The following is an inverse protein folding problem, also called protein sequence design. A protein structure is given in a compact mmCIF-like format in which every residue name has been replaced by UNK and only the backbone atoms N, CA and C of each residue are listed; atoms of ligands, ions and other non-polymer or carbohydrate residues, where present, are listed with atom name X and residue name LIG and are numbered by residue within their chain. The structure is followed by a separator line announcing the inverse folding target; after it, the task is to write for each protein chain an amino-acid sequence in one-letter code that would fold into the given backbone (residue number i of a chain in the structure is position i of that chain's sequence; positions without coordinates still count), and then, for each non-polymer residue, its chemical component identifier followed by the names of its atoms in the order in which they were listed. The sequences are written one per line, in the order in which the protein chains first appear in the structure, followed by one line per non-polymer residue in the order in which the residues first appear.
data_IF_257644578770
#
_entry.id   IF_257644578770
#
_cell.length_a   1.000
_cell.length_b   1.000
_cell.length_c   1.000
_cell.angle_alpha   90.00
_cell.angle_beta   90.00
_cell.angle_gamma   90.00
#
_symmetry.space_group_name_H-M   'P 1'
#
loop_
_entity.id
_entity.type
_entity.pdbx_description
1 polymer ?
#
# COMPACT_ATOMS: atom_id res chain seq x y z
N UNK A 1 -44.18 34.58 51.56
CA UNK A 1 -43.20 35.59 50.34
C UNK A 1 -42.20 34.35 50.30
N UNK A 2 -41.98 33.97 49.64
CA UNK A 2 -40.69 32.88 49.32
C UNK A 2 -39.96 33.16 47.96
N UNK A 3 -38.97 32.96 48.14
CA UNK A 3 -37.53 33.51 47.70
C UNK A 3 -37.68 32.52 46.62
N UNK A 4 -37.79 32.72 45.21
CA UNK A 4 -37.61 31.66 43.64
C UNK A 4 -36.26 31.97 44.03
N UNK A 5 -35.65 30.77 44.09
CA UNK A 5 -33.92 30.24 43.56
C UNK A 5 -34.07 29.81 42.23
N UNK A 6 -33.59 30.53 41.32
CA UNK A 6 -33.01 30.47 39.98
C UNK A 6 -31.93 29.44 39.85
N UNK A 7 -32.48 28.00 39.84
CA UNK A 7 -31.38 27.64 39.25
C UNK A 7 -30.98 27.35 37.52
N UNK A 8 -29.32 28.43 37.57
CA UNK A 8 -29.04 28.53 36.32
C UNK A 8 -27.99 27.38 36.01
N UNK A 9 -28.42 26.09 35.07
CA UNK A 9 -27.65 25.06 34.59
C UNK A 9 -26.92 25.80 33.69
N UNK A 10 -25.67 25.61 33.84
CA UNK A 10 -24.71 25.85 32.96
C UNK A 10 -24.32 24.54 32.00
N UNK A 11 -25.01 24.45 30.73
CA UNK A 11 -24.58 23.64 29.92
C UNK A 11 -23.63 23.48 29.24
N UNK A 12 -22.61 22.90 29.79
CA UNK A 12 -20.84 22.67 29.28
C UNK A 12 -21.18 21.47 27.93
N UNK A 13 -21.04 21.89 26.79
CA UNK A 13 -20.78 21.67 25.36
C UNK A 13 -19.46 21.16 25.28
N UNK A 14 -18.87 20.50 25.52
CA UNK A 14 -17.61 19.61 25.22
C UNK A 14 -17.50 19.52 23.84
N UNK A 15 -17.48 19.92 23.08
CA UNK A 15 -17.20 19.50 21.89
C UNK A 15 -15.82 18.86 21.66
N UNK A 16 -16.30 17.50 21.54
CA UNK A 16 -15.42 16.83 21.62
C UNK A 16 -14.52 17.21 19.67
N UNK A 17 -13.41 17.67 19.37
CA UNK A 17 -12.94 18.30 18.38
C UNK A 17 -12.42 16.91 17.73
N UNK A 18 -12.53 16.26 17.20
CA UNK A 18 -11.70 14.83 16.69
C UNK A 18 -10.67 15.24 15.87
N UNK A 19 -9.28 15.02 16.10
CA UNK A 19 -8.80 15.08 15.16
C UNK A 19 -8.61 14.95 13.89
N UNK A 20 -9.30 15.96 13.37
CA UNK A 20 -9.42 16.28 11.70
C UNK A 20 -8.31 15.21 11.60
N UNK A 21 -8.37 14.31 10.39
CA UNK A 21 -7.37 13.05 9.95
C UNK A 21 -7.23 14.32 9.25
N UNK A 22 -6.03 13.82 8.39
CA UNK A 22 -5.10 14.51 7.09
C UNK A 22 -6.02 13.52 6.20
N UNK A 23 -6.29 14.19 4.93
CA UNK A 23 -6.58 13.70 3.56
C UNK A 23 -5.69 12.73 3.46
N UNK A 24 -6.52 11.56 2.71
CA UNK A 24 -5.79 11.01 2.24
C UNK A 24 -4.70 11.26 0.59
N UNK A 25 -3.54 10.55 0.58
CA UNK A 25 -2.65 11.68 -0.46
C UNK A 25 -2.59 10.03 -1.72
N UNK A 26 -3.17 10.63 -2.65
CA UNK A 26 -2.44 9.18 -3.57
C UNK A 26 -0.93 9.88 -4.38
N UNK A 27 -0.25 8.60 -4.47
CA UNK A 27 0.85 8.92 -4.84
C UNK A 27 0.99 7.66 -6.32
N UNK A 28 0.99 8.39 -7.41
CA UNK A 28 0.56 7.48 -8.48
C UNK A 28 2.06 7.24 -8.83
N UNK A 29 2.33 5.90 -9.16
CA UNK A 29 3.82 4.88 -9.23
C UNK A 29 3.70 5.38 -11.03
N UNK A 30 4.93 5.92 -11.63
CA UNK A 30 5.12 5.97 -12.95
C UNK A 30 6.35 5.02 -13.33
N UNK A 31 7.52 4.85 -12.83
CA UNK A 31 7.82 3.44 -13.00
C UNK A 31 9.32 4.12 -13.74
N UNK A 32 9.78 5.26 -13.40
CA UNK A 32 10.86 6.05 -14.77
C UNK A 32 12.44 4.87 -14.32
N UNK A 33 12.46 4.59 -13.13
CA UNK A 33 13.68 3.91 -12.65
C UNK A 33 13.40 2.95 -11.38
N UNK A 34 14.04 2.33 -10.93
CA UNK A 34 13.97 0.79 -10.01
C UNK A 34 13.93 1.24 -8.75
N UNK A 35 13.81 2.62 -8.48
CA UNK A 35 14.38 3.41 -6.63
C UNK A 35 13.24 3.73 -6.38
N UNK A 36 12.53 3.45 -5.27
CA UNK A 36 11.47 3.68 -4.40
C UNK A 36 11.69 5.30 -4.25
N UNK A 37 12.48 5.85 -3.92
CA UNK A 37 13.21 7.11 -3.25
C UNK A 37 13.14 8.11 -4.40
N UNK A 38 13.37 7.57 -5.56
CA UNK A 38 13.20 8.26 -7.11
C UNK A 38 12.46 9.71 -6.46
N UNK A 39 12.21 10.49 -7.04
CA UNK A 39 11.12 11.50 -7.21
C UNK A 39 10.28 11.42 -8.87
N UNK A 40 11.21 10.98 -9.24
CA UNK A 40 10.50 10.65 -10.59
C UNK A 40 9.59 9.88 -11.06
N UNK A 41 9.40 8.68 -9.94
CA UNK A 41 8.54 7.35 -9.99
C UNK A 41 7.24 7.86 -9.82
N UNK A 42 7.31 9.61 -8.76
CA UNK A 42 6.34 9.48 -8.14
C UNK A 42 5.06 11.08 -8.67
N UNK A 43 4.11 10.37 -8.88
CA UNK A 43 3.24 11.89 -9.12
C UNK A 43 2.06 11.65 -7.60
N UNK A 44 1.43 13.29 -7.91
CA UNK A 44 1.06 13.37 -6.77
C UNK A 44 -0.13 15.09 -7.06
N UNK A 45 -1.75 14.46 -7.41
CA UNK A 45 -2.62 15.14 -8.59
C UNK A 45 -2.14 15.33 -10.04
N UNK A 46 -1.33 14.70 -10.95
CA UNK A 46 -0.77 14.70 -11.59
C UNK A 46 0.47 15.90 -11.66
N UNK A 47 1.31 16.30 -10.87
CA UNK A 47 2.45 16.92 -11.25
C UNK A 47 3.65 15.89 -9.89
N UNK A 48 4.97 15.95 -10.40
CA UNK A 48 5.69 15.06 -9.95
C UNK A 48 5.59 15.37 -8.38
N UNK A 49 5.93 14.61 -7.55
CA UNK A 49 6.11 14.14 -6.47
C UNK A 49 6.87 14.85 -5.15
N UNK A 50 6.91 15.76 -4.73
CA UNK A 50 8.06 16.68 -3.54
C UNK A 50 8.88 15.49 -2.40
N UNK A 51 8.13 14.46 -2.35
CA UNK A 51 8.69 13.63 -1.31
C UNK A 51 8.19 12.03 -1.95
N UNK A 52 8.54 10.81 -1.85
CA UNK A 52 8.22 9.63 -2.19
C UNK A 52 7.55 8.31 -0.73
N UNK A 53 6.17 8.24 -1.11
CA UNK A 53 5.35 7.78 -0.20
C UNK A 53 6.19 7.11 0.97
N UNK A 54 5.65 6.82 1.86
CA UNK A 54 5.43 5.85 3.51
C UNK A 54 7.22 6.28 3.72
N UNK A 55 7.53 7.38 3.80
CA UNK A 55 8.54 7.57 4.17
C UNK A 55 8.92 7.89 6.11
N UNK A 56 7.89 7.93 6.42
CA UNK A 56 7.73 8.06 8.05
C UNK A 56 6.38 7.24 8.66
N UNK A 57 6.52 6.81 9.92
CA UNK A 57 5.58 5.86 10.37
C UNK A 57 4.17 6.55 10.51
N UNK A 58 4.04 8.48 9.91
CA UNK A 58 2.77 9.11 10.15
C UNK A 58 2.32 9.07 8.89
N UNK A 59 2.75 8.70 7.70
CA UNK A 59 2.81 8.72 6.47
C UNK A 59 1.26 7.18 6.01
N UNK A 60 0.45 6.96 7.15
CA UNK A 60 -0.42 5.95 7.10
C UNK A 60 -1.97 6.32 5.82
N UNK A 61 -1.66 8.31 5.83
CA UNK A 61 -2.46 8.60 4.96
C UNK A 61 -2.13 8.25 3.11
N UNK A 62 -0.71 8.10 3.13
CA UNK A 62 -0.40 7.54 2.07
C UNK A 62 -1.06 6.33 1.29
N UNK A 63 -1.33 6.27 0.00
CA UNK A 63 -2.16 5.68 -0.76
C UNK A 63 -0.92 5.62 -2.44
N UNK A 64 -0.48 4.38 -2.65
CA UNK A 64 0.27 3.73 -3.92
C UNK A 64 -0.86 3.76 -4.89
N UNK A 65 -0.62 4.18 -5.64
CA UNK A 65 -1.80 3.77 -7.00
C UNK A 65 -1.14 3.56 -7.91
N UNK A 66 -1.58 2.98 -9.59
CA UNK A 66 -1.26 2.92 -10.55
C UNK A 66 -2.62 3.15 -11.44
N UNK A 67 -2.07 3.51 -12.14
CA UNK A 67 -3.04 4.16 -13.53
C UNK A 67 -3.68 3.42 -14.95
N UNK A 68 -2.95 2.33 -15.00
CA UNK A 68 -2.74 1.84 -16.42
C UNK A 68 -2.03 1.87 -17.03
N UNK A 69 -1.46 3.85 -17.53
CA UNK A 69 -0.64 4.31 -18.11
C UNK A 69 0.99 4.41 -17.98
N UNK A 70 1.26 3.69 -16.42
CA UNK A 70 2.56 3.75 -15.93
C UNK A 70 3.24 2.63 -16.32
N UNK A 71 4.81 2.98 -15.93
CA UNK A 71 5.86 1.63 -15.92
C UNK A 71 5.74 0.78 -15.74
N UNK A 72 5.69 -0.93 -15.86
CA UNK A 72 5.55 -1.35 -15.61
C UNK A 72 7.22 -1.88 -14.72
N UNK A 73 7.19 -2.51 -13.49
CA UNK A 73 9.31 -2.70 -13.23
C UNK A 73 9.14 -3.54 -11.79
N UNK A 74 10.09 -2.96 -11.69
CA UNK A 74 10.89 -3.81 -10.33
C UNK A 74 10.95 -2.35 -9.15
N UNK A 75 10.43 -2.63 -8.32
CA UNK A 75 11.29 -1.39 -7.25
C UNK A 75 11.70 -1.76 -6.01
N UNK A 76 12.95 -1.12 -5.65
CA UNK A 76 12.93 -1.55 -4.22
C UNK A 76 13.12 -0.63 -3.13
N UNK A 77 11.99 -0.58 -1.85
CA UNK A 77 12.24 -0.40 -0.79
C UNK A 77 13.29 -0.42 0.62
N UNK A 78 14.10 -1.02 0.27
CA UNK A 78 15.19 -1.25 1.05
C UNK A 78 16.15 -0.11 0.88
N UNK A 79 16.28 0.76 -0.31
CA UNK A 79 17.37 1.51 -0.59
C UNK A 79 17.03 3.08 0.03
N UNK A 80 16.31 3.01 1.14
CA UNK A 80 15.86 4.36 1.87
C UNK A 80 15.91 4.86 2.83
N UNK A 81 16.78 3.49 3.58
CA UNK A 81 16.97 3.45 4.92
C UNK A 81 16.21 2.24 5.90
N UNK A 82 16.60 2.12 7.26
CA UNK A 82 15.62 1.40 8.45
C UNK A 82 14.29 1.70 8.19
N UNK A 83 13.29 0.42 8.38
CA UNK A 83 12.20 1.15 8.72
C UNK A 83 11.09 0.40 7.80
N UNK A 84 11.33 0.58 6.48
CA UNK A 84 10.54 0.34 5.53
C UNK A 84 9.44 1.33 5.34
N UNK A 85 8.26 0.93 4.11
CA UNK A 85 7.39 2.26 3.72
C UNK A 85 6.12 1.84 4.08
N UNK A 86 5.31 2.87 5.17
CA UNK A 86 4.22 2.87 5.52
C UNK A 86 3.36 3.24 4.49
N UNK A 87 2.00 2.41 4.07
CA UNK A 87 1.23 3.32 3.09
C UNK A 87 -0.18 2.55 3.81
N UNK A 88 -1.26 3.72 3.66
CA UNK A 88 -2.76 2.94 3.92
C UNK A 88 -3.35 1.94 2.89
N UNK A 89 -2.85 2.32 1.99
CA UNK A 89 -3.26 1.21 1.15
C UNK A 89 -2.26 1.13 -0.32
N UNK A 90 -2.63 0.19 -1.00
CA UNK A 90 -1.90 -0.46 -2.23
C UNK A 90 -3.39 -0.65 -3.39
N UNK A 91 -3.09 0.39 -4.71
CA UNK A 91 -4.28 0.12 -5.49
C UNK A 91 -3.92 -0.11 -7.23
N UNK A 92 -3.47 -0.97 -7.52
CA UNK A 92 -2.95 -1.48 -9.08
C UNK A 92 -4.62 -1.61 -9.86
N UNK A 93 -4.33 -0.32 -10.92
CA UNK A 93 -5.24 -0.32 -11.96
C UNK A 93 -4.88 -0.77 -13.29
N UNK A 94 -3.66 -0.62 -13.26
CA UNK A 94 -3.11 -1.91 -14.72
C UNK A 94 -1.60 -1.05 -14.74
N UNK A 95 -0.77 -1.70 -15.20
CA UNK A 95 0.43 -1.36 -15.66
C UNK A 95 1.21 -1.57 -17.12
N UNK A 96 1.75 -1.29 -17.67
CA UNK A 96 2.49 -1.24 -19.05
C UNK A 96 2.91 -3.10 -18.97
N UNK A 97 2.83 -3.78 -19.89
CA UNK A 97 2.32 -4.75 -19.88
C UNK A 97 4.38 -5.11 -20.08
N UNK A 98 4.08 -6.72 -19.67
CA UNK A 98 5.74 -6.76 -19.22
C UNK A 98 5.79 -8.34 -20.22
N UNK A 99 7.07 -9.32 -20.24
CA UNK A 99 6.97 -9.99 -21.28
C UNK A 99 6.32 -11.52 -20.56
N UNK A 100 5.77 -12.53 -21.11
CA UNK A 100 5.50 -13.44 -20.32
C UNK A 100 5.88 -14.12 -19.05
N UNK A 101 5.55 -14.24 -18.28
CA UNK A 101 5.95 -15.02 -17.23
C UNK A 101 6.67 -13.73 -16.02
N UNK A 102 6.17 -12.66 -16.02
CA UNK A 102 6.84 -11.51 -15.51
C UNK A 102 5.75 -10.68 -14.56
N UNK A 103 5.95 -10.78 -13.10
CA UNK A 103 4.79 -9.66 -12.43
C UNK A 103 5.25 -8.51 -12.77
N UNK A 104 4.19 -7.96 -13.28
CA UNK A 104 4.27 -6.22 -14.02
C UNK A 104 5.11 -5.55 -13.21
N UNK A 105 4.43 -5.52 -11.71
CA UNK A 105 4.79 -4.23 -11.01
C UNK A 105 5.51 -5.17 -9.45
N UNK A 106 6.70 -5.06 -9.09
CA UNK A 106 7.14 -6.13 -8.14
C UNK A 106 7.82 -5.25 -7.10
N UNK A 107 7.07 -5.66 -5.79
CA UNK A 107 8.30 -4.61 -4.84
C UNK A 107 8.84 -5.57 -3.74
N UNK A 108 10.15 -5.38 -4.28
CA UNK A 108 11.09 -6.31 -3.61
C UNK A 108 12.17 -5.26 -2.23
N UNK A 109 13.04 -5.77 -1.22
CA UNK A 109 13.84 -5.10 -0.80
C UNK A 109 15.10 -6.09 -0.75
N UNK A 110 15.98 -5.13 -0.75
CA UNK A 110 17.25 -5.95 -0.34
C UNK A 110 17.88 -6.35 1.06
N UNK A 111 17.12 -5.56 1.96
CA UNK A 111 17.48 -6.23 3.53
C UNK A 111 16.22 -6.46 4.32
N UNK A 112 16.42 -7.56 4.91
CA UNK A 112 15.48 -8.45 5.97
C UNK A 112 14.34 -7.41 6.81
N UNK A 113 14.82 -6.56 7.25
CA UNK A 113 14.69 -5.87 8.19
C UNK A 113 13.23 -4.32 7.77
N UNK A 114 13.16 -4.84 6.28
CA UNK A 114 12.21 -3.11 5.50
C UNK A 114 11.32 -3.99 4.79
N UNK A 115 10.15 -3.78 5.20
CA UNK A 115 8.80 -3.93 4.75
C UNK A 115 8.18 -3.01 4.30
N UNK A 116 7.20 -3.30 3.19
CA UNK A 116 6.26 -2.65 2.77
C UNK A 116 5.01 -3.38 4.02
N UNK A 117 4.56 -1.97 4.40
CA UNK A 117 3.55 -1.95 5.77
C UNK A 117 2.47 -1.53 5.18
N UNK A 118 1.54 -1.72 5.03
CA UNK A 118 -0.08 -1.49 4.42
C UNK A 118 -0.99 -2.04 5.81
N UNK A 119 -1.86 -0.42 6.53
CA UNK A 119 -2.70 -0.02 7.25
C UNK A 119 -3.99 -1.02 6.63
N UNK A 120 -5.53 -0.35 6.76
CA UNK A 120 -6.51 -0.42 7.06
C UNK A 120 -7.10 -0.36 5.25
N UNK A 121 -6.51 0.32 4.67
CA UNK A 121 -6.81 0.22 2.92
C UNK A 121 -6.63 -0.92 2.56
N UNK A 122 -5.67 -1.71 3.07
CA UNK A 122 -5.40 -3.02 1.84
C UNK A 122 -5.02 -3.42 0.72
N UNK A 123 -4.99 -4.18 0.28
CA UNK A 123 -4.61 -4.32 -1.65
C UNK A 123 -5.82 -4.66 -1.90
N UNK A 124 -5.71 -4.00 -3.74
CA UNK A 124 -5.95 -3.99 -4.55
C UNK A 124 -5.85 -4.34 -6.20
N UNK A 125 -6.06 -4.75 -6.36
CA UNK A 125 -5.78 -5.32 -7.97
C UNK A 125 -7.09 -5.34 -8.57
N UNK A 126 -7.31 -4.87 -9.31
CA UNK A 126 -8.13 -4.14 -10.14
C UNK A 126 -7.67 -5.19 -11.36
N UNK A 127 -8.95 -5.28 -12.90
CA UNK A 127 -8.89 -5.22 -13.96
C UNK A 127 -8.27 -4.33 -14.82
N UNK A 128 -6.95 -4.67 -15.46
CA UNK A 128 -6.54 -3.93 -16.92
C UNK A 128 -8.02 -3.90 -17.82
N UNK A 129 -7.60 -2.44 -17.77
CA UNK A 129 -8.58 -2.07 -18.89
C UNK A 129 -8.38 -2.67 -20.38
N UNK A 130 -9.06 -1.89 -21.37
CA UNK A 130 -8.94 -2.46 -22.31
C UNK A 130 -7.38 -1.61 -22.95
N UNK A 131 -6.51 -2.25 -23.39
CA UNK A 131 -5.24 -2.35 -24.03
C UNK A 131 -3.96 -3.14 -24.10
N UNK A 132 -4.38 -3.96 -23.51
CA UNK A 132 -3.47 -5.18 -22.87
C UNK A 132 -2.28 -5.20 -21.83
N UNK A 133 -2.74 -4.61 -20.73
CA UNK A 133 -1.96 -4.21 -19.24
C UNK A 133 -2.44 -5.33 -18.79
N UNK A 134 -1.21 -4.93 -17.78
CA UNK A 134 -1.62 -6.15 -16.48
C UNK A 134 -1.73 -5.84 -14.96
N UNK A 135 -2.69 -6.30 -14.37
CA UNK A 135 -2.55 -5.60 -13.04
C UNK A 135 -1.92 -6.04 -11.83
N UNK A 136 -1.53 -7.23 -12.39
CA UNK A 136 -0.57 -8.22 -11.17
C UNK A 136 0.50 -7.67 -10.35
N UNK A 137 0.55 -7.81 -9.60
CA UNK A 137 1.52 -7.07 -8.47
C UNK A 137 2.02 -7.98 -7.76
N UNK A 138 3.24 -7.81 -7.14
CA UNK A 138 4.09 -8.67 -6.16
C UNK A 138 4.53 -7.82 -5.30
N UNK A 139 4.71 -8.53 -3.67
CA UNK A 139 5.54 -7.59 -2.67
C UNK A 139 6.15 -9.09 -2.10
N UNK A 140 7.43 -8.63 -2.07
CA UNK A 140 8.56 -9.85 -1.26
C UNK A 140 8.50 -9.83 -0.15
N UNK A 141 8.26 -8.20 0.89
CA UNK A 141 7.98 -8.03 2.29
C UNK A 141 6.76 -8.07 2.75
N UNK A 142 5.97 -8.39 3.06
CA UNK A 142 4.73 -7.41 3.36
C UNK A 142 4.02 -7.71 4.94
N UNK A 143 4.18 -6.12 5.56
CA UNK A 143 3.44 -6.37 6.97
C UNK A 143 1.91 -5.20 7.16
N UNK A 144 1.66 -6.32 7.60
CA UNK A 144 -0.17 -6.07 8.28
C UNK A 144 -0.38 -5.14 9.25
N UNK A 145 -0.56 -4.34 8.71
CA UNK A 145 -0.40 -3.21 10.36
C UNK A 145 -2.18 -3.09 10.74
N UNK A 146 -2.63 -3.03 9.76
CA UNK A 146 -4.11 -3.13 10.22
C UNK A 146 -5.02 -4.87 9.93
N UNK A 147 -6.09 -4.98 10.47
CA UNK A 147 -7.10 -5.81 10.15
C UNK A 147 -7.27 -4.98 8.60
N UNK A 148 -7.52 -5.46 7.53
CA UNK A 148 -7.66 -5.44 6.02
C UNK A 148 -8.22 -6.36 4.92
N UNK A 149 -8.77 -5.90 3.79
CA UNK A 149 -8.99 -6.38 2.79
C UNK A 149 -7.99 -6.57 1.82
N UNK A 150 -8.48 -7.69 0.87
CA UNK A 150 -7.41 -7.96 -0.52
C UNK A 150 -8.16 -8.18 -1.37
N UNK A 151 -8.33 -7.32 -2.22
CA UNK A 151 -9.32 -7.36 -3.21
C UNK A 151 -8.13 -7.66 -4.51
N UNK A 152 -8.76 -8.92 -5.09
CA UNK A 152 -8.06 -9.54 -6.36
C UNK A 152 -9.36 -9.65 -7.37
N UNK A 153 -9.28 -8.85 -8.66
CA UNK A 153 -10.18 -9.00 -9.59
C UNK A 153 -9.85 -10.14 -10.47
N UNK A 154 -11.37 -10.81 -11.25
CA UNK A 154 -10.93 -12.04 -11.82
C UNK A 154 -10.21 -12.06 -12.88
N UNK A 155 -9.18 -13.10 -13.01
CA UNK A 155 -7.92 -12.99 -13.90
C UNK A 155 -6.60 -12.30 -13.40
N UNK A 156 -6.83 -11.79 -11.91
CA UNK A 156 -5.64 -11.33 -11.74
C UNK A 156 -4.59 -11.42 -10.49
N UNK A 157 -3.37 -11.44 -10.31
CA UNK A 157 -2.97 -12.36 -9.25
C UNK A 157 -2.56 -11.08 -8.12
N UNK A 158 -2.14 -11.63 -7.15
CA UNK A 158 -1.42 -10.84 -6.04
C UNK A 158 -0.79 -12.08 -5.37
N UNK A 159 0.68 -11.32 -5.16
CA UNK A 159 1.67 -12.18 -4.98
C UNK A 159 2.38 -11.65 -3.86
N UNK A 160 2.67 -12.59 -2.70
CA UNK A 160 2.95 -11.92 -1.77
C UNK A 160 3.77 -12.80 -0.93
N UNK A 161 4.97 -12.54 -0.41
CA UNK A 161 6.46 -13.38 -0.04
C UNK A 161 7.21 -14.07 -0.81
N UNK A 162 6.83 -13.79 -2.43
CA UNK A 162 7.34 -14.19 -3.58
C UNK A 162 8.32 -13.46 -4.38
N UNK A 163 9.89 -14.26 -4.92
CA UNK A 163 10.01 -13.38 -6.30
C UNK A 163 10.63 -14.24 -7.05
N UNK A 164 10.27 -13.63 -8.29
CA UNK A 164 10.42 -14.09 -9.73
C UNK A 164 11.61 -14.06 -10.12
N UNK A 165 12.86 -13.56 -9.49
CA UNK A 165 13.86 -13.59 -10.11
C UNK A 165 15.38 -14.04 -8.78
N UNK A 166 14.72 -14.04 -7.76
CA UNK A 166 15.19 -15.12 -6.73
C UNK A 166 16.02 -16.29 -6.62
N UNK A 167 17.46 -16.31 -7.04
CA UNK A 167 18.43 -17.02 -6.75
C UNK A 167 18.20 -17.44 -5.32
N UNK A 168 17.71 -18.83 -4.57
CA UNK A 168 17.59 -19.50 -3.32
C UNK A 168 18.31 -18.76 -2.15
N UNK A 169 17.38 -18.12 -1.75
CA UNK A 169 17.82 -17.07 -0.32
C UNK A 169 17.14 -15.98 -0.16
N UNK A 170 16.11 -15.45 -1.31
CA UNK A 170 15.32 -14.12 -0.76
C UNK A 170 14.66 -13.91 0.08
N UNK A 171 14.60 -13.07 1.01
CA UNK A 171 13.67 -12.61 1.73
C UNK A 171 12.63 -12.74 2.03
N UNK A 172 11.43 -13.26 2.00
CA UNK A 172 10.63 -13.26 2.11
C UNK A 172 9.64 -13.31 2.95
N UNK A 173 8.94 -12.51 3.45
CA UNK A 173 7.64 -12.78 4.89
C UNK A 173 6.33 -11.94 4.47
N UNK A 174 5.34 -12.57 5.03
CA UNK A 174 4.28 -12.09 5.70
C UNK A 174 4.03 -12.15 6.78
N UNK A 175 4.16 -10.91 7.29
CA UNK A 175 4.04 -10.51 8.87
C UNK A 175 2.82 -9.51 9.18
N UNK A 176 2.47 -9.80 10.55
CA UNK A 176 1.88 -8.50 11.20
C UNK A 176 2.84 -7.74 12.03
N UNK A 177 2.49 -6.38 12.08
CA UNK A 177 2.79 -5.51 13.11
C UNK A 177 2.78 -5.37 14.07
N UNK A 178 4.01 -5.65 15.14
CA UNK A 178 3.68 -5.88 16.78
C UNK A 178 3.47 -6.99 17.27
N UNK A 179 3.51 -7.74 16.38
CA UNK A 179 3.25 -9.69 16.22
C UNK A 179 1.81 -9.85 17.03
N UNK A 180 0.97 -8.48 16.69
CA UNK A 180 -0.56 -8.60 17.24
C UNK A 180 -1.16 -9.04 15.97
N UNK A 181 -1.79 -10.49 15.79
CA UNK A 181 -3.06 -11.13 14.81
C UNK A 181 -3.82 -10.24 14.38
N UNK A 182 -3.46 -10.18 13.16
CA UNK A 182 -4.24 -8.95 11.92
C UNK A 182 -5.21 -10.34 11.16
N UNK A 183 -6.34 -9.81 10.75
CA UNK A 183 -6.77 -10.68 10.01
C UNK A 183 -6.67 -10.06 8.49
N UNK A 184 -6.67 -10.82 7.31
CA UNK A 184 -7.01 -10.32 6.14
C UNK A 184 -8.35 -10.94 5.34
N UNK A 185 -9.22 -9.98 5.14
CA UNK A 185 -10.11 -10.95 3.90
C UNK A 185 -9.56 -10.52 2.69
N UNK A 186 -9.70 -11.98 2.17
CA UNK A 186 -9.60 -11.93 0.22
C UNK A 186 -10.99 -11.87 -0.16
N UNK A 187 -11.18 -10.84 -0.99
CA UNK A 187 -12.29 -11.09 -1.66
C UNK A 187 -11.93 -10.76 -3.42
N UNK A 188 -12.77 -10.73 -4.18
CA UNK A 188 -13.18 -10.74 -5.57
C UNK A 188 -12.75 -12.54 -6.19
N UNK A 189 -12.54 -12.25 -7.66
CA UNK A 189 -12.55 -13.69 -8.50
C UNK A 189 -11.28 -14.31 -8.35
N UNK A 190 -10.01 -13.16 -8.22
CA UNK A 190 -8.67 -13.46 -8.64
C UNK A 190 -7.93 -14.19 -7.66
N UNK A 191 -6.62 -14.50 -7.77
CA UNK A 191 -5.72 -15.34 -7.16
C UNK A 191 -4.70 -14.26 -6.15
N UNK A 192 -4.90 -14.77 -4.52
CA UNK A 192 -3.70 -14.62 -3.61
C UNK A 192 -2.49 -15.81 -3.68
N UNK A 193 -1.50 -15.51 -4.22
CA UNK A 193 -0.26 -16.58 -3.82
C UNK A 193 0.29 -16.14 -2.85
N UNK A 194 0.69 -17.13 -2.22
CA UNK A 194 1.47 -16.76 -0.60
C UNK A 194 2.64 -17.65 -0.61
N UNK A 195 3.95 -17.41 -0.39
CA UNK A 195 5.04 -18.31 -0.25
C UNK A 195 6.12 -18.19 -1.45
N UNK A 196 7.44 -18.97 -1.49
CA UNK A 196 8.30 -19.44 -2.51
C UNK A 196 8.18 -19.81 -3.75
N UNK A 197 8.48 -19.37 -4.75
CA UNK A 197 8.55 -19.58 -5.86
C UNK A 197 7.71 -20.35 -6.61
N UNK A 198 7.54 -19.87 -7.69
CA UNK A 198 7.13 -20.92 -8.92
C UNK A 198 8.10 -21.70 -9.36
#
# INVERSE_FOLDING_TARGET
MFPHRFFSVLLFFLLFLAPARSADVEYVWRGVDYQWGSLSNWSVGGIAASSAPGAAASAYEHWMVTNGTDSAGRTDVGGLGAGGRYLKGVRIEGLNSQPEGKIPLFIKNTNKDVYLRVEEGGITVENAGEGGYSADFGVAQLRVAADQEWHVAEGRSLYVGHDDDAPSGGLYSLTSEGDVPRRVTVTGGGAVRIGEGM
#
